data_IF_424269493826
#
_entry.id   IF_424269493826
#
_cell.length_a   1.000
_cell.length_b   1.000
_cell.length_c   1.000
_cell.angle_alpha   90.00
_cell.angle_beta   90.00
_cell.angle_gamma   90.00
#
_symmetry.space_group_name_H-M   'P 1'
#
loop_
_entity.id
_entity.type
_entity.pdbx_description
1 polymer ?
#
# COMPACT_ATOMS: atom_id res chain seq x y z
N UNK A 1 -21.85 7.65 -14.38
CA UNK A 1 -21.35 7.02 -13.16
C UNK A 1 -20.03 6.99 -13.33
N UNK A 2 -19.06 6.96 -12.17
CA UNK A 2 -17.85 6.40 -12.22
C UNK A 2 -17.20 5.37 -12.90
N UNK A 3 -16.29 5.51 -13.76
CA UNK A 3 -15.55 4.41 -14.61
C UNK A 3 -14.49 4.04 -14.09
N UNK A 4 -14.00 3.17 -13.32
CA UNK A 4 -13.04 2.42 -12.71
C UNK A 4 -12.13 1.84 -14.12
N UNK A 5 -10.60 2.48 -13.77
CA UNK A 5 -9.71 1.83 -14.96
C UNK A 5 -9.19 0.74 -14.09
N UNK A 6 -8.36 -0.27 -15.11
CA UNK A 6 -7.61 -0.91 -14.90
C UNK A 6 -6.55 -0.68 -14.50
N UNK A 7 -5.70 0.05 -15.51
CA UNK A 7 -4.36 0.54 -14.65
C UNK A 7 -3.80 1.55 -15.53
N UNK A 8 -3.14 2.52 -15.29
CA UNK A 8 -2.40 4.01 -15.87
C UNK A 8 -1.54 3.33 -17.05
N UNK A 9 -2.17 3.78 -18.23
CA UNK A 9 -1.42 3.54 -19.90
C UNK A 9 -0.20 4.53 -19.82
N UNK A 10 -0.50 5.43 -19.56
CA UNK A 10 0.25 6.56 -19.84
C UNK A 10 0.49 7.72 -18.75
N UNK A 11 1.73 8.51 -18.53
CA UNK A 11 1.98 9.30 -17.54
C UNK A 11 2.39 10.81 -18.17
N UNK A 12 2.24 12.27 -18.41
CA UNK A 12 2.81 12.99 -19.30
C UNK A 12 2.75 14.19 -18.03
N UNK A 13 3.95 14.75 -18.08
CA UNK A 13 4.35 15.63 -17.06
C UNK A 13 5.17 16.86 -18.20
N UNK A 14 4.65 17.89 -18.18
CA UNK A 14 5.01 18.95 -19.19
C UNK A 14 5.62 20.53 -17.96
N UNK A 15 6.89 20.92 -18.52
CA UNK A 15 7.61 21.68 -17.88
C UNK A 15 7.94 21.26 -15.96
N UNK A 16 8.58 20.27 -16.57
CA UNK A 16 9.30 19.40 -14.67
C UNK A 16 10.87 20.52 -14.68
N UNK A 17 10.45 21.15 -13.68
CA UNK A 17 11.05 22.03 -13.14
C UNK A 17 11.22 23.14 -14.59
N UNK A 18 10.37 23.98 -15.50
CA UNK A 18 10.46 24.72 -15.98
C UNK A 18 11.13 24.22 -17.45
N UNK A 19 11.46 23.15 -17.81
CA UNK A 19 12.64 22.43 -18.47
C UNK A 19 12.65 21.21 -19.23
N UNK A 20 11.68 20.44 -18.55
CA UNK A 20 11.74 18.67 -19.01
C UNK A 20 9.98 18.27 -18.97
N UNK A 21 10.09 17.98 -20.27
CA UNK A 21 8.93 17.41 -20.90
C UNK A 21 9.16 15.57 -20.71
N UNK A 22 8.47 15.09 -19.70
CA UNK A 22 8.29 13.93 -19.70
C UNK A 22 6.97 12.99 -19.61
N UNK A 23 7.23 12.08 -21.06
CA UNK A 23 5.97 11.36 -21.48
C UNK A 23 6.84 9.73 -21.18
N UNK A 24 5.77 8.93 -20.39
CA UNK A 24 5.92 7.59 -19.60
C UNK A 24 4.78 6.51 -20.01
N UNK A 25 5.28 5.93 -21.13
CA UNK A 25 4.29 4.89 -21.87
C UNK A 25 4.52 3.40 -20.18
N UNK A 26 3.09 3.31 -19.75
CA UNK A 26 3.28 2.33 -18.54
C UNK A 26 3.08 0.65 -19.56
N UNK A 27 3.25 -0.07 -18.66
CA UNK A 27 2.89 -1.67 -18.41
C UNK A 27 1.92 -2.08 -17.64
N UNK A 28 0.58 -2.94 -17.97
CA UNK A 28 -0.34 -3.04 -16.89
C UNK A 28 0.23 -3.92 -15.35
N UNK A 29 1.35 -4.31 -15.60
CA UNK A 29 2.13 -5.40 -14.43
C UNK A 29 3.06 -3.93 -13.39
N UNK A 30 4.33 -4.35 -13.92
CA UNK A 30 5.10 -3.56 -12.63
C UNK A 30 6.44 -2.68 -13.55
N UNK A 31 6.24 -1.60 -13.21
CA UNK A 31 7.00 -0.32 -13.76
C UNK A 31 8.03 -0.11 -12.99
N UNK A 32 9.45 0.04 -13.66
CA UNK A 32 10.41 0.92 -12.79
C UNK A 32 10.96 2.36 -12.87
N UNK A 33 10.90 3.18 -12.23
CA UNK A 33 11.53 4.28 -12.58
C UNK A 33 12.93 4.55 -12.33
N UNK A 34 14.38 4.09 -12.66
CA UNK A 34 15.38 4.32 -11.85
C UNK A 34 16.58 5.45 -12.10
N UNK A 35 17.30 5.40 -11.41
CA UNK A 35 17.92 6.91 -12.29
C UNK A 35 18.76 7.02 -10.71
N UNK A 36 20.02 7.73 -10.97
CA UNK A 36 20.69 8.77 -9.69
C UNK A 36 19.85 9.60 -9.09
N UNK A 37 20.24 9.25 -7.60
CA UNK A 37 19.60 10.65 -6.54
C UNK A 37 19.68 12.18 -6.90
N UNK A 38 18.22 12.58 -6.92
CA UNK A 38 18.15 14.09 -7.32
C UNK A 38 17.73 13.97 -8.65
N UNK A 39 17.74 13.52 -9.46
CA UNK A 39 17.02 13.44 -10.60
C UNK A 39 15.50 13.18 -10.69
N UNK A 40 15.41 13.21 -9.66
CA UNK A 40 13.42 13.84 -9.89
C UNK A 40 12.54 12.37 -9.87
N UNK A 41 12.77 11.53 -9.43
CA UNK A 41 12.56 10.22 -9.43
C UNK A 41 10.80 10.25 -8.29
N UNK A 42 10.97 10.85 -6.73
CA UNK A 42 10.36 11.41 -6.30
C UNK A 42 9.36 12.48 -6.74
N UNK A 43 9.45 13.00 -7.34
CA UNK A 43 9.09 14.53 -8.32
C UNK A 43 7.94 13.91 -8.89
N UNK A 44 8.55 13.27 -9.83
CA UNK A 44 7.64 12.30 -10.60
C UNK A 44 6.49 11.52 -10.39
N UNK A 45 6.87 10.94 -9.31
CA UNK A 45 5.73 10.05 -8.27
C UNK A 45 4.80 10.41 -7.82
N UNK A 46 5.41 11.88 -7.13
CA UNK A 46 4.26 12.96 -6.44
C UNK A 46 3.69 13.72 -7.29
N UNK A 47 4.08 13.77 -8.16
CA UNK A 47 2.75 14.29 -9.01
C UNK A 47 2.08 14.17 -9.74
N UNK A 48 2.25 12.39 -10.14
CA UNK A 48 1.21 11.53 -10.33
C UNK A 48 0.19 11.60 -9.86
N UNK A 49 0.69 11.31 -8.14
CA UNK A 49 -0.19 10.77 -7.16
C UNK A 49 -1.13 12.36 -6.78
N UNK A 50 -0.35 13.45 -6.67
CA UNK A 50 -1.36 14.68 -6.65
C UNK A 50 -2.61 14.84 -7.73
N UNK A 51 -2.01 14.43 -9.09
CA UNK A 51 -3.00 14.42 -9.60
C UNK A 51 -4.68 13.51 -10.01
N UNK A 52 -3.93 12.32 -9.18
CA UNK A 52 -5.08 11.49 -8.55
C UNK A 52 -5.81 11.80 -7.59
N UNK A 53 -5.76 12.44 -6.68
CA UNK A 53 -5.84 12.63 -5.40
C UNK A 53 -6.88 13.72 -5.81
N UNK A 54 -6.42 14.69 -6.71
CA UNK A 54 -7.30 16.47 -7.37
C UNK A 54 -8.30 15.48 -8.00
N UNK A 55 -8.16 14.27 -9.02
CA UNK A 55 -9.28 13.88 -9.83
C UNK A 55 -10.38 12.88 -8.88
N UNK A 56 -9.84 12.35 -8.41
CA UNK A 56 -10.87 11.87 -6.93
C UNK A 56 -11.85 12.65 -6.00
N UNK A 57 -11.76 14.08 -6.73
CA UNK A 57 -12.81 15.08 -5.83
C UNK A 57 -13.41 15.78 -7.35
N UNK A 58 -14.40 16.50 -6.78
CA UNK A 58 -15.41 17.05 -7.95
C UNK A 58 -14.63 18.43 -8.69
N UNK A 59 -12.98 18.60 -8.26
CA UNK A 59 -12.44 19.45 -9.13
C UNK A 59 -11.71 19.08 -10.15
N UNK A 60 -12.28 19.40 -11.32
CA UNK A 60 -11.83 19.37 -12.86
C UNK A 60 -10.28 19.67 -12.99
N UNK A 61 -9.47 19.11 -13.57
CA UNK A 61 -8.44 19.20 -13.95
C UNK A 61 -7.95 20.54 -13.77
N UNK A 62 -7.02 20.94 -13.02
CA UNK A 62 -5.55 22.07 -13.03
C UNK A 62 -5.00 21.77 -14.02
N UNK A 63 -5.10 22.35 -15.34
CA UNK A 63 -4.38 22.79 -16.63
C UNK A 63 -2.72 23.18 -16.34
N UNK A 64 -3.20 23.77 -14.54
CA UNK A 64 -1.71 24.59 -14.22
C UNK A 64 -0.76 23.42 -13.80
N UNK A 65 -0.80 22.41 -13.37
CA UNK A 65 -0.18 21.61 -13.42
C UNK A 65 1.16 20.57 -14.28
N UNK A 66 0.14 20.91 -15.56
CA UNK A 66 1.29 20.12 -16.20
C UNK A 66 0.80 18.47 -16.55
N UNK A 67 0.65 18.09 -15.67
CA UNK A 67 0.35 16.78 -15.72
C UNK A 67 -1.18 16.22 -16.34
N UNK A 68 -1.25 14.97 -17.19
CA UNK A 68 -2.01 13.97 -17.32
C UNK A 68 -1.75 13.05 -17.31
N UNK A 69 -2.93 11.85 -17.05
CA UNK A 69 -2.96 10.66 -16.91
C UNK A 69 -3.77 10.06 -17.73
N UNK A 70 -3.38 8.88 -18.26
CA UNK A 70 -4.41 8.04 -19.32
C UNK A 70 -4.34 6.98 -18.70
N UNK A 71 -5.59 6.69 -18.90
CA UNK A 71 -6.42 4.79 -18.09
C UNK A 71 -6.09 4.21 -19.24
N UNK A 72 -6.12 2.52 -19.31
CA UNK A 72 -5.98 1.71 -20.29
C UNK A 72 -7.88 1.86 -20.72
N UNK A 73 -8.77 2.58 -20.02
CA UNK A 73 -10.58 3.19 -20.54
C UNK A 73 -10.40 4.26 -20.89
N UNK A 74 -10.51 4.93 -21.85
CA UNK A 74 -10.75 6.18 -22.35
C UNK A 74 -12.09 6.93 -21.49
N UNK A 75 -12.62 5.57 -21.23
CA UNK A 75 -14.06 6.35 -20.22
C UNK A 75 -13.95 6.31 -18.66
N UNK A 76 -12.81 5.76 -18.43
CA UNK A 76 -12.77 5.40 -16.92
C UNK A 76 -12.22 7.15 -16.46
N UNK A 77 -12.50 6.85 -15.46
CA UNK A 77 -12.70 8.30 -14.56
C UNK A 77 -11.75 8.45 -13.28
N UNK A 78 -11.66 7.70 -12.69
CA UNK A 78 -10.38 7.01 -11.63
C UNK A 78 -10.09 5.37 -11.58
N UNK A 79 -8.77 5.64 -11.09
CA UNK A 79 -8.22 4.27 -9.98
C UNK A 79 -8.20 4.42 -8.87
N UNK A 80 -8.47 3.07 -7.97
CA UNK A 80 -8.13 3.66 -6.56
C UNK A 80 -6.01 3.57 -6.83
N UNK A 81 -6.13 3.69 -5.50
CA UNK A 81 -4.10 3.96 -5.69
C UNK A 81 -3.74 3.92 -4.03
N UNK A 82 -2.61 3.23 -3.91
CA UNK A 82 -2.08 3.35 -2.29
C UNK A 82 -0.52 4.02 -2.95
N UNK A 83 0.13 4.82 -1.79
CA UNK A 83 1.30 5.18 -1.64
C UNK A 83 2.12 4.82 -0.51
N UNK A 84 2.84 3.96 -0.99
CA UNK A 84 4.35 3.44 0.08
C UNK A 84 5.34 4.32 0.19
N UNK A 85 5.93 4.78 1.02
CA UNK A 85 6.77 5.98 1.55
C UNK A 85 7.57 4.82 2.54
N UNK A 86 9.21 4.90 2.00
CA UNK A 86 10.04 4.03 2.99
C UNK A 86 10.99 5.18 3.67
N UNK A 87 10.73 6.31 4.11
CA UNK A 87 10.99 7.24 4.73
C UNK A 87 10.82 7.04 6.31
N UNK A 88 11.72 6.14 6.96
CA UNK A 88 11.23 6.28 8.37
C UNK A 88 11.69 7.59 9.20
N UNK A 89 10.79 8.49 8.58
CA UNK A 89 11.60 10.52 9.11
C UNK A 89 10.58 9.85 10.75
N UNK A 90 11.21 10.77 11.22
CA UNK A 90 10.26 11.46 12.57
C UNK A 90 8.89 12.23 12.00
N UNK A 91 7.88 11.96 12.91
CA UNK A 91 6.79 12.78 12.75
C UNK A 91 6.96 14.02 13.15
N UNK A 92 6.57 14.92 12.61
CA UNK A 92 6.33 16.77 12.94
C UNK A 92 5.22 16.47 12.79
N UNK A 93 4.97 16.31 14.56
CA UNK A 93 3.57 16.37 14.90
C UNK A 93 3.06 17.37 15.17
N UNK A 94 2.02 18.03 14.10
CA UNK A 94 1.18 19.31 14.20
C UNK A 94 0.30 18.94 15.33
N UNK A 95 -0.55 19.75 15.41
CA UNK A 95 -1.72 19.59 17.16
C UNK A 95 -2.16 18.89 16.71
N UNK A 96 -2.94 18.43 15.92
CA UNK A 96 -3.62 17.36 15.22
C UNK A 96 -3.37 15.94 15.21
N UNK A 97 -2.70 15.93 14.76
CA UNK A 97 -1.90 14.19 14.42
C UNK A 97 -1.80 14.19 15.93
N UNK A 98 -1.19 14.80 16.71
CA UNK A 98 -0.94 14.35 18.40
C UNK A 98 -1.59 14.04 19.18
N UNK A 99 -3.20 14.37 18.88
CA UNK A 99 -4.21 13.80 19.73
C UNK A 99 -4.94 12.44 19.00
N UNK A 100 -4.67 12.13 18.05
CA UNK A 100 -5.37 11.00 17.83
C UNK A 100 -4.70 10.06 16.90
N UNK A 101 -3.05 10.36 17.57
CA UNK A 101 -1.75 8.84 17.05
C UNK A 101 -2.26 8.11 18.66
N UNK A 102 -1.75 6.72 18.65
CA UNK A 102 -1.51 5.92 19.53
C UNK A 102 0.63 6.86 19.98
N UNK A 103 0.99 6.51 21.54
CA UNK A 103 1.43 7.06 21.80
C UNK A 103 3.22 6.08 20.89
N UNK A 104 2.81 5.23 20.77
CA UNK A 104 3.65 4.61 19.72
C UNK A 104 3.97 5.14 18.32
N UNK A 105 3.29 5.84 17.73
CA UNK A 105 3.51 5.72 16.68
C UNK A 105 4.51 7.92 17.34
N UNK A 106 5.95 7.30 16.12
CA UNK A 106 7.13 7.74 16.28
C UNK A 106 7.37 8.44 14.56
N UNK A 107 7.23 7.28 14.07
CA UNK A 107 7.56 7.87 11.98
C UNK A 107 6.68 7.59 11.30
N UNK A 108 6.86 7.86 10.23
CA UNK A 108 5.96 8.00 9.13
C UNK A 108 5.89 6.45 8.47
N UNK A 109 6.67 5.38 9.15
CA UNK A 109 6.29 4.22 9.27
C UNK A 109 5.71 3.81 9.97
N UNK A 110 5.44 4.40 11.37
CA UNK A 110 4.26 4.04 12.46
C UNK A 110 2.86 4.16 11.86
N UNK A 111 2.91 5.72 11.24
CA UNK A 111 1.88 6.44 11.10
C UNK A 111 1.07 5.49 9.68
N UNK A 112 2.01 4.95 8.51
CA UNK A 112 1.57 4.53 7.86
C UNK A 112 1.07 3.18 8.44
N UNK A 113 1.65 2.12 9.45
CA UNK A 113 1.35 1.38 9.70
C UNK A 113 -0.25 1.01 10.91
N UNK A 114 -0.07 2.79 11.36
CA UNK A 114 -1.47 2.70 12.04
C UNK A 114 -2.49 2.83 11.31
N UNK A 115 -2.81 3.42 10.03
CA UNK A 115 -3.64 3.28 9.19
C UNK A 115 -3.87 2.15 8.57
N UNK A 116 -2.75 1.21 8.12
CA UNK A 116 -3.12 -0.07 7.85
C UNK A 116 -3.74 -0.83 8.87
N UNK A 117 -3.43 -0.72 10.26
CA UNK A 117 -4.44 -1.75 11.20
C UNK A 117 -5.47 -1.70 11.50
N UNK A 118 -6.29 -0.30 11.27
CA UNK A 118 -7.61 0.03 10.94
C UNK A 118 -8.20 -0.87 9.23
N UNK A 119 -7.57 -0.56 8.69
CA UNK A 119 -7.71 -0.86 7.21
C UNK A 119 -8.34 -2.26 7.39
N UNK A 120 -6.95 -3.28 7.82
CA UNK A 120 -6.80 -4.49 8.35
C UNK A 120 -8.25 -5.33 9.21
N UNK A 121 -8.31 -4.10 10.14
CA UNK A 121 -10.19 -4.35 10.85
C UNK A 121 -11.08 -4.55 10.11
N UNK A 122 -11.46 -3.25 9.49
CA UNK A 122 -12.69 -3.35 8.00
C UNK A 122 -12.41 -4.69 7.05
N UNK A 123 -11.40 -4.85 6.66
CA UNK A 123 -10.61 -5.97 6.19
C UNK A 123 -11.41 -7.42 7.12
N UNK A 124 -11.01 -7.50 7.48
CA UNK A 124 -11.29 -8.96 8.62
C UNK A 124 -12.44 -8.85 8.72
N UNK A 125 -13.65 -7.73 9.05
CA UNK A 125 -14.68 -7.39 9.14
C UNK A 125 -15.62 -8.11 7.41
N UNK A 126 -15.15 -7.26 6.71
CA UNK A 126 -15.74 -7.79 5.41
C UNK A 126 -15.93 -9.03 5.04
N UNK A 127 -14.77 -9.54 5.07
CA UNK A 127 -14.45 -11.30 5.14
C UNK A 127 -15.10 -11.93 5.93
N UNK A 128 -15.62 -11.86 7.02
CA UNK A 128 -16.37 -12.52 7.89
C UNK A 128 -17.93 -12.32 7.56
N UNK A 129 -18.43 -10.83 7.25
CA UNK A 129 -19.18 -10.86 6.53
C UNK A 129 -19.90 -12.16 4.92
N UNK A 130 -18.90 -12.04 4.00
CA UNK A 130 -18.83 -12.61 2.99
C UNK A 130 -18.72 -13.95 3.46
N UNK A 131 -18.16 -14.65 4.65
CA UNK A 131 -17.71 -15.99 5.12
C UNK A 131 -19.58 -16.32 5.47
N UNK A 132 -20.07 -15.36 6.14
CA UNK A 132 -21.85 -15.48 6.84
C UNK A 132 -22.55 -15.68 5.38
N UNK A 133 -22.22 -14.66 4.98
CA UNK A 133 -23.20 -14.98 3.30
C UNK A 133 -23.48 -16.01 3.08
N UNK A 134 -21.71 -16.63 2.85
CA UNK A 134 -21.82 -18.00 1.69
C UNK A 134 -22.04 -18.59 2.84
N UNK A 135 -21.86 -19.44 3.87
CA UNK A 135 -22.32 -20.11 4.81
C UNK A 135 -23.81 -20.20 5.11
N UNK A 136 -24.94 -19.11 4.76
CA UNK A 136 -25.99 -19.12 4.68
C UNK A 136 -26.49 -19.27 3.39
N UNK A 137 -25.65 -19.58 2.20
CA UNK A 137 -25.84 -19.95 0.94
C UNK A 137 -26.61 -21.36 0.88
N UNK A 138 -26.39 -21.76 -0.30
CA UNK A 138 -26.54 -23.09 -0.72
C UNK A 138 -25.37 -23.91 -0.73
N UNK A 139 -25.16 -24.99 -1.18
CA UNK A 139 -24.00 -26.05 -0.65
C UNK A 139 -22.98 -25.97 -1.70
N UNK A 140 -22.71 -25.23 -3.05
CA UNK A 140 -21.99 -24.68 -3.76
C UNK A 140 -21.06 -23.34 -3.17
N UNK A 141 -22.11 -22.31 -2.43
CA UNK A 141 -21.37 -21.83 -1.73
C UNK A 141 -21.10 -21.46 -1.05
N UNK A 142 -21.56 -22.59 -0.01
CA UNK A 142 -20.95 -23.05 1.05
C UNK A 142 -19.33 -23.57 1.22
N UNK A 143 -19.11 -24.39 0.24
CA UNK A 143 -18.01 -24.79 -0.12
C UNK A 143 -16.43 -23.88 -0.33
N UNK A 144 -17.09 -22.58 -1.12
CA UNK A 144 -16.14 -21.39 -1.09
C UNK A 144 -16.05 -20.58 0.04
N UNK A 145 -16.47 -21.08 1.05
CA UNK A 145 -16.05 -20.35 2.47
C UNK A 145 -15.30 -19.99 2.50
N UNK A 146 -14.53 -21.42 3.08
CA UNK A 146 -12.72 -21.43 3.36
C UNK A 146 -12.26 -20.71 2.75
N UNK A 147 -12.10 -20.54 1.50
CA UNK A 147 -10.96 -19.70 0.40
C UNK A 147 -11.24 -18.28 0.82
N UNK A 148 -12.13 -18.04 1.09
CA UNK A 148 -11.08 -16.47 1.79
C UNK A 148 -10.82 -16.09 2.88
N UNK A 149 -10.41 -17.44 3.62
CA UNK A 149 -9.62 -17.09 4.67
C UNK A 149 -8.41 -17.06 3.87
N UNK A 150 -7.51 -17.70 2.86
CA UNK A 150 -6.34 -17.96 2.20
C UNK A 150 -5.46 -16.85 1.98
N UNK A 151 -6.02 -15.49 1.54
CA UNK A 151 -4.97 -14.32 1.65
C UNK A 151 -4.94 -14.03 2.59
N UNK A 152 -5.57 -13.96 4.10
CA UNK A 152 -4.81 -13.80 5.09
C UNK A 152 -3.93 -14.64 5.89
N UNK A 153 -4.23 -16.29 5.49
CA UNK A 153 -2.99 -17.20 5.63
C UNK A 153 -2.00 -16.66 5.13
N UNK A 154 -1.65 -16.65 3.70
CA UNK A 154 -0.75 -16.35 2.88
C UNK A 154 0.25 -15.76 3.14
N UNK A 155 -0.66 -14.18 3.44
CA UNK A 155 0.10 -13.18 4.30
C UNK A 155 1.14 -13.28 5.80
N UNK A 156 0.12 -14.11 6.69
CA UNK A 156 0.41 -14.44 7.71
C UNK A 156 1.85 -15.19 7.61
N UNK A 157 1.91 -16.14 7.05
CA UNK A 157 3.19 -17.16 6.47
C UNK A 157 4.24 -16.91 6.24
N UNK A 158 3.67 -15.65 4.77
CA UNK A 158 4.86 -14.70 4.44
C UNK A 158 5.80 -14.13 5.17
N UNK A 159 4.83 -13.17 6.26
CA UNK A 159 5.30 -12.57 7.57
C UNK A 159 6.43 -13.84 8.35
N UNK A 160 5.82 -14.39 8.80
CA UNK A 160 6.54 -16.01 9.57
C UNK A 160 8.33 -16.24 9.33
N UNK A 161 7.73 -16.29 7.90
CA UNK A 161 9.01 -16.64 6.74
C UNK A 161 9.92 -15.74 6.81
N UNK A 162 9.36 -14.25 6.54
CA UNK A 162 10.53 -13.04 6.20
C UNK A 162 10.94 -12.61 7.88
N UNK A 163 10.41 -12.99 8.62
CA UNK A 163 11.06 -12.44 10.20
C UNK A 163 11.71 -13.70 10.87
N UNK A 164 11.47 -14.97 9.90
CA UNK A 164 12.32 -16.09 10.47
C UNK A 164 13.52 -15.77 11.74
N UNK A 165 14.42 -14.98 10.82
CA UNK A 165 15.69 -14.91 11.34
C UNK A 165 15.97 -13.72 12.55
N UNK A 166 14.71 -13.14 12.73
CA UNK A 166 14.58 -12.08 13.89
C UNK A 166 13.64 -12.83 15.08
N UNK A 167 13.22 -14.47 14.75
CA UNK A 167 12.62 -15.49 15.61
C UNK A 167 11.31 -14.45 15.89
N UNK A 168 10.90 -13.57 15.32
CA UNK A 168 9.50 -13.41 15.22
C UNK A 168 8.57 -13.92 14.68
N UNK A 169 7.20 -14.09 15.67
CA UNK A 169 6.14 -14.51 14.76
C UNK A 169 4.46 -14.22 14.96
N UNK A 170 3.73 -13.65 13.70
CA UNK A 170 2.44 -13.25 13.89
C UNK A 170 1.61 -13.84 14.45
N UNK A 171 1.19 -13.07 15.61
CA UNK A 171 -0.17 -13.82 16.38
C UNK A 171 -1.62 -13.64 15.39
N UNK A 172 -2.02 -15.09 14.94
CA UNK A 172 -3.20 -15.65 14.30
C UNK A 172 -4.57 -15.53 14.61
N UNK A 173 -4.22 -14.98 16.03
CA UNK A 173 -5.29 -15.38 17.14
C UNK A 173 -6.27 -13.62 16.86
N UNK A 174 -5.03 -12.79 16.89
CA UNK A 174 -5.50 -11.47 17.13
C UNK A 174 -6.04 -10.96 16.29
N UNK A 175 -7.27 -9.71 16.62
CA UNK A 175 -7.69 -9.10 15.36
C UNK A 175 -6.39 -7.71 15.50
N UNK A 176 -5.90 -7.59 15.92
CA UNK A 176 -4.76 -6.55 15.62
C UNK A 176 -3.49 -6.98 14.79
N UNK A 177 -2.97 -6.24 14.65
CA UNK A 177 -1.26 -7.20 14.01
C UNK A 177 -0.45 -6.83 15.51
N UNK A 178 -0.03 -8.04 15.75
CA UNK A 178 0.62 -8.33 16.75
C UNK A 178 1.89 -9.37 16.90
N UNK A 179 3.02 -9.36 16.95
CA UNK A 179 3.95 -10.47 17.40
C UNK A 179 4.33 -11.02 18.59
N UNK A 180 4.93 -12.25 18.24
CA UNK A 180 6.03 -12.80 19.63
C UNK A 180 7.25 -12.94 19.32
N UNK A 181 7.81 -12.41 20.40
CA UNK A 181 9.68 -12.68 20.34
C UNK A 181 9.70 -13.49 21.35
N UNK A 182 10.50 -14.56 21.63
CA UNK A 182 10.88 -15.19 22.76
C UNK A 182 9.93 -15.30 23.88
N UNK A 183 8.40 -15.26 23.14
CA UNK A 183 7.40 -15.71 24.66
C UNK A 183 6.87 -14.30 24.41
N UNK A 184 7.27 -13.16 24.45
CA UNK A 184 6.85 -11.64 25.33
C UNK A 184 6.22 -10.82 23.53
N UNK A 185 5.18 -10.64 23.88
CA UNK A 185 4.17 -9.44 22.64
C UNK A 185 5.04 -8.21 22.16
N UNK A 186 4.79 -8.58 21.10
CA UNK A 186 5.73 -7.12 20.80
C UNK A 186 4.84 -6.75 19.77
N UNK A 187 4.46 -5.10 19.62
CA UNK A 187 3.41 -4.02 18.76
C UNK A 187 4.55 -3.82 17.39
N UNK A 188 3.77 -3.86 16.54
CA UNK A 188 4.31 -3.49 15.19
C UNK A 188 5.34 -2.23 15.06
N UNK A 189 5.25 -1.45 15.97
CA UNK A 189 5.71 -0.09 15.86
C UNK A 189 7.67 -0.56 16.68
N UNK A 190 7.63 -1.60 17.43
CA UNK A 190 8.78 -1.90 17.91
C UNK A 190 9.83 -2.86 16.80
N UNK A 191 8.94 -3.10 15.37
CA UNK A 191 9.65 -3.86 14.90
C UNK A 191 11.08 -3.00 13.85
N UNK A 192 12.03 -3.26 13.38
CA UNK A 192 12.90 -2.63 12.63
C UNK A 192 12.37 -1.97 10.88
N UNK A 193 12.97 -0.88 11.14
CA UNK A 193 12.31 -0.28 10.22
C UNK A 193 12.30 -1.05 8.51
N UNK A 194 13.23 -1.93 8.32
CA UNK A 194 13.32 -2.66 7.34
C UNK A 194 11.50 -3.83 7.61
N UNK A 195 11.51 -4.23 8.48
CA UNK A 195 10.56 -4.53 8.63
C UNK A 195 9.51 -4.28 9.24
N UNK A 196 9.10 -3.43 9.40
CA UNK A 196 7.99 -2.01 9.13
C UNK A 196 7.83 -1.94 7.61
N UNK A 197 8.97 -2.15 7.00
CA UNK A 197 8.51 -1.65 5.03
C UNK A 197 8.19 -2.84 4.74
N UNK A 198 7.99 -3.77 4.87
CA UNK A 198 7.75 -5.03 4.35
C UNK A 198 6.36 -5.06 4.79
N UNK A 199 6.65 -4.77 6.19
CA UNK A 199 4.97 -5.52 6.84
C UNK A 199 3.74 -4.01 6.02
N UNK A 200 4.51 -3.04 5.60
CA UNK A 200 3.12 -2.07 5.34
C UNK A 200 3.22 -2.34 3.95
N UNK A 201 4.23 -2.62 3.18
CA UNK A 201 3.99 -3.42 1.94
C UNK A 201 3.05 -4.62 1.78
N UNK A 202 3.05 -5.14 2.32
CA UNK A 202 2.32 -6.56 2.25
C UNK A 202 0.71 -6.72 2.93
N UNK A 203 0.83 -6.28 4.11
CA UNK A 203 -0.53 -5.67 4.70
C UNK A 203 -1.50 -4.67 3.48
N UNK A 204 -0.79 -4.08 2.69
CA UNK A 204 -1.42 -3.07 2.03
C UNK A 204 -1.82 -3.90 0.44
N UNK A 205 -1.18 -4.69 0.39
CA UNK A 205 -1.97 -5.71 -0.84
C UNK A 205 -2.77 -6.46 -0.23
N UNK A 206 -2.56 -6.81 1.20
CA UNK A 206 -3.68 -7.62 1.80
C UNK A 206 -5.37 -6.94 1.59
N UNK A 207 -4.92 -5.69 2.39
CA UNK A 207 -6.21 -4.91 2.64
C UNK A 207 -7.02 -4.71 1.45
N UNK A 208 -6.31 -4.91 0.02
CA UNK A 208 -7.04 -4.47 -1.08
C UNK A 208 -8.37 -5.53 -1.35
N UNK A 209 -7.91 -6.85 -1.04
CA UNK A 209 -8.70 -7.65 -1.38
C UNK A 209 -9.48 -8.02 -2.66
N UNK A 210 -7.81 -8.00 -3.49
CA UNK A 210 -8.60 -8.22 -5.19
C UNK A 210 -9.01 -7.26 -5.60
N UNK A 211 -9.10 -6.11 -5.24
CA UNK A 211 -9.49 -4.69 -5.96
C UNK A 211 -8.56 -4.47 -6.86
N UNK A 212 -8.61 -4.02 -7.98
CA UNK A 212 -7.55 -3.39 -8.65
C UNK A 212 -7.18 -1.96 -8.43
N UNK A 213 -6.04 -1.97 -8.11
CA UNK A 213 -5.20 -0.55 -7.94
C UNK A 213 -4.18 -0.72 -8.33
N UNK A 214 -3.30 0.51 -7.94
CA UNK A 214 -2.22 1.14 -8.69
C UNK A 214 -1.33 1.38 -7.38
N UNK A 215 -0.17 0.83 -7.33
CA UNK A 215 0.47 0.94 -6.10
C UNK A 215 2.02 1.41 -5.98
N UNK A 216 2.15 3.35 -5.95
CA UNK A 216 3.10 4.02 -5.80
C UNK A 216 4.33 3.29 -4.59
N UNK A 217 5.46 3.65 -4.88
CA UNK A 217 6.47 2.66 -3.95
C UNK A 217 7.35 3.68 -4.55
N UNK A 218 7.99 4.55 -3.46
CA UNK A 218 9.01 5.23 -3.58
C UNK A 218 10.23 4.77 -2.43
N UNK A 219 11.20 4.12 -3.25
CA UNK A 219 12.55 3.91 -2.73
C UNK A 219 12.20 2.82 -1.87
N UNK A 220 11.14 1.36 -2.11
CA UNK A 220 10.85 0.91 -1.38
C UNK A 220 11.93 -0.27 -0.99
N UNK A 221 12.91 -0.46 -1.54
CA UNK A 221 14.55 -1.33 -1.05
C UNK A 221 15.24 -0.59 -0.21
N UNK A 222 14.69 0.94 0.50
CA UNK A 222 15.90 1.74 0.98
C UNK A 222 16.23 1.39 2.54
N UNK A 223 15.16 0.88 3.11
CA UNK A 223 15.77 0.19 4.37
C UNK A 223 15.93 -1.68 4.28
N UNK A 224 15.56 -2.24 3.54
CA UNK A 224 15.65 -3.29 3.36
C UNK A 224 16.51 -4.48 3.06
N UNK A 225 16.69 -5.53 3.45
CA UNK A 225 17.88 -6.28 3.28
C UNK A 225 18.03 -7.02 2.06
N UNK A 226 19.26 -6.76 1.33
CA UNK A 226 19.55 -7.23 0.11
C UNK A 226 18.87 -8.72 0.02
N UNK A 227 18.38 -9.38 0.37
CA UNK A 227 17.71 -10.49 0.17
C UNK A 227 15.85 -10.72 0.03
N UNK A 228 15.46 -9.68 1.04
CA UNK A 228 13.82 -9.18 0.70
C UNK A 228 14.20 -8.47 -0.55
N UNK A 229 14.95 -7.22 -0.83
CA UNK A 229 15.43 -6.52 -1.89
C UNK A 229 14.83 -7.31 -3.29
N UNK A 230 15.83 -8.42 -3.43
CA UNK A 230 15.24 -9.96 -4.57
C UNK A 230 13.82 -10.25 -4.44
N UNK A 231 13.49 -10.30 -3.44
CA UNK A 231 11.98 -10.78 -3.14
C UNK A 231 11.08 -10.15 -3.40
N UNK A 232 11.14 -8.34 -3.48
CA UNK A 232 10.12 -7.42 -3.49
C UNK A 232 9.55 -7.64 -4.45
N UNK A 233 9.99 -7.71 -5.86
CA UNK A 233 9.15 -7.88 -7.44
C UNK A 233 9.01 -8.94 -8.12
N UNK A 234 8.96 -10.50 -7.46
CA UNK A 234 8.97 -11.50 -7.37
C UNK A 234 7.72 -12.49 -6.92
#
# INVERSE_FOLDING_TARGET
>A
MEVQANYIKRIEIHELWHRYDIAWDLRPDVNILSGINGVGKTTILNRSVNYLEQTSGEVKSDEKNGVHVYFDNPAATFIPYDVIRSYDRPLIMGDFTARMADANVKSELDWQLYLLQRRYLDYQVNIGNKMIELLSGDEEQRSLAPSLSLPKRKFQDMIDELFSYTHKTIDRKSNDIVFYQNGERLLPYKLSSGEKQMLVILLTVLVRDDDHCVLFMDEPEASLHIEWQQKLIA
#
